data_IF_569189384445
#
_entry.id   IF_569189384445
#
_cell.length_a   1.000
_cell.length_b   1.000
_cell.length_c   1.000
_cell.angle_alpha   90.00
_cell.angle_beta   90.00
_cell.angle_gamma   90.00
#
_symmetry.space_group_name_H-M   'P 1'
#
loop_
_entity.id
_entity.type
_entity.pdbx_description
1 polymer ?
#
# COMPACT_ATOMS: atom_id res chain seq x y z
N UNK A 1 -11.62 36.98 -15.59
CA UNK A 1 -11.69 36.11 -14.15
C UNK A 1 -10.78 34.93 -14.91
N UNK A 2 -9.65 34.16 -14.40
CA UNK A 2 -8.80 33.47 -15.29
C UNK A 2 -9.49 32.21 -14.47
N UNK A 3 -9.78 31.03 -15.13
CA UNK A 3 -10.69 29.77 -14.36
C UNK A 3 -8.98 29.13 -13.78
N UNK A 4 -9.18 28.51 -12.41
CA UNK A 4 -8.07 27.88 -11.53
C UNK A 4 -8.37 26.67 -11.83
N UNK A 5 -7.66 25.92 -12.89
CA UNK A 5 -7.15 24.44 -13.45
C UNK A 5 -6.44 24.49 -12.83
N UNK A 6 -5.75 24.06 -11.38
CA UNK A 6 -4.79 23.39 -10.93
C UNK A 6 -5.49 22.28 -9.36
N UNK A 7 -6.00 21.35 -9.00
CA UNK A 7 -4.82 20.00 -8.80
C UNK A 7 -5.95 18.84 -9.46
N UNK A 8 -5.20 18.36 -11.03
CA UNK A 8 -4.67 16.78 -10.98
C UNK A 8 -3.19 16.54 -11.49
N UNK A 9 -2.22 17.00 -10.32
CA UNK A 9 -0.83 16.54 -10.06
C UNK A 9 -0.96 15.53 -9.69
N UNK A 10 -0.90 14.42 -10.89
CA UNK A 10 -0.60 12.95 -10.66
C UNK A 10 0.73 13.30 -10.48
N UNK A 11 1.21 12.97 -8.87
CA UNK A 11 2.15 13.25 -8.12
C UNK A 11 2.60 11.69 -8.35
N UNK A 12 2.80 10.95 -9.58
CA UNK A 12 3.97 9.86 -9.58
C UNK A 12 5.23 9.22 -8.76
N UNK A 13 4.94 9.12 -7.85
CA UNK A 13 6.15 8.77 -6.75
C UNK A 13 7.06 8.00 -7.26
N UNK A 14 8.31 7.97 -7.60
CA UNK A 14 8.91 6.49 -7.49
C UNK A 14 8.50 5.12 -6.70
N UNK A 15 8.53 3.93 -7.58
CA UNK A 15 7.76 2.72 -6.89
C UNK A 15 8.87 2.68 -5.25
N UNK A 16 9.65 3.36 -5.55
CA UNK A 16 10.53 2.88 -3.83
C UNK A 16 9.55 3.56 -2.65
N UNK A 17 9.32 5.25 -3.03
CA UNK A 17 8.69 6.00 -2.14
C UNK A 17 7.38 5.16 -1.56
N UNK A 18 6.83 4.93 -2.62
CA UNK A 18 5.24 4.10 -2.44
C UNK A 18 5.36 2.48 -1.80
N UNK A 19 6.56 1.57 -2.21
CA UNK A 19 6.70 0.94 -1.11
C UNK A 19 7.37 1.04 0.07
N UNK A 20 8.19 2.01 0.07
CA UNK A 20 8.42 2.44 1.83
C UNK A 20 6.98 2.84 2.56
N UNK A 21 6.15 3.68 1.99
CA UNK A 21 5.09 3.61 2.82
C UNK A 21 4.31 2.72 3.35
N UNK A 22 4.19 1.58 1.85
CA UNK A 22 3.58 1.03 1.83
C UNK A 22 4.13 -0.75 2.91
N UNK A 23 5.44 -0.43 3.18
CA UNK A 23 5.81 -0.95 4.30
C UNK A 23 5.66 -1.15 5.48
N UNK A 24 5.44 0.14 6.49
CA UNK A 24 5.03 0.96 7.15
C UNK A 24 3.66 0.26 7.79
N UNK A 25 2.55 0.01 7.27
CA UNK A 25 1.08 -0.54 6.96
C UNK A 25 0.95 -1.77 6.80
N UNK A 26 2.31 -2.49 6.80
CA UNK A 26 2.36 -3.75 6.66
C UNK A 26 3.93 -4.12 7.93
N UNK A 27 3.55 -3.24 9.02
CA UNK A 27 4.54 -4.08 10.25
C UNK A 27 3.72 -4.61 10.96
N UNK A 28 4.44 -5.17 12.18
CA UNK A 28 3.97 -5.82 13.18
C UNK A 28 4.50 -5.38 14.54
N UNK A 29 3.56 -5.81 15.82
CA UNK A 29 4.24 -5.49 17.28
C UNK A 29 4.05 -3.83 17.03
N UNK A 30 5.36 -3.33 18.05
CA UNK A 30 5.55 -1.89 18.41
C UNK A 30 5.45 -1.30 17.73
N UNK A 31 4.99 -1.06 16.00
CA UNK A 31 4.81 -0.34 15.29
C UNK A 31 3.49 -0.12 14.24
N UNK A 32 2.42 -1.53 15.09
CA UNK A 32 0.97 -1.93 13.83
C UNK A 32 0.49 -0.72 14.27
N UNK A 33 -0.19 -0.35 12.89
CA UNK A 33 -1.08 0.50 12.86
C UNK A 33 -0.84 2.30 13.32
N UNK A 34 0.51 2.25 13.57
CA UNK A 34 1.07 3.50 13.75
C UNK A 34 1.23 4.21 12.43
N UNK A 35 0.68 5.98 12.48
CA UNK A 35 0.60 6.93 11.82
C UNK A 35 1.88 6.91 11.03
N UNK A 36 2.11 7.17 9.66
CA UNK A 36 3.25 7.00 8.55
C UNK A 36 4.20 8.11 8.58
N UNK A 37 3.29 9.49 8.51
CA UNK A 37 3.79 11.02 8.43
C UNK A 37 4.94 11.17 8.80
N UNK A 38 5.18 10.91 10.43
CA UNK A 38 6.95 11.62 10.76
C UNK A 38 7.94 10.62 10.30
N UNK A 39 7.20 8.98 10.02
CA UNK A 39 8.20 8.30 9.47
C UNK A 39 8.70 8.52 7.82
N UNK A 40 7.78 8.64 7.12
CA UNK A 40 7.84 8.98 5.84
C UNK A 40 8.67 10.74 5.76
N UNK A 41 8.63 11.51 6.72
CA UNK A 41 9.24 12.55 6.73
C UNK A 41 10.68 12.65 7.43
N UNK A 42 10.88 11.43 7.91
CA UNK A 42 12.31 11.42 7.91
C UNK A 42 12.82 10.56 7.11
N UNK A 43 12.29 9.38 6.77
CA UNK A 43 12.90 9.30 5.50
C UNK A 43 13.18 10.07 4.27
N UNK A 44 12.10 10.69 3.79
CA UNK A 44 11.98 11.18 2.45
C UNK A 44 11.83 13.02 3.22
N UNK A 45 12.83 13.86 3.60
CA UNK A 45 12.86 14.86 3.90
C UNK A 45 12.18 16.19 3.00
N UNK A 46 12.17 16.02 1.86
CA UNK A 46 11.72 16.72 0.82
C UNK A 46 10.62 16.70 0.55
N UNK A 47 9.64 15.54 0.37
CA UNK A 47 7.92 15.26 0.69
C UNK A 47 7.56 16.21 1.40
N UNK A 48 6.67 16.76 0.63
CA UNK A 48 5.64 18.07 1.16
C UNK A 48 4.38 16.93 2.35
N UNK A 49 3.91 17.50 2.71
CA UNK A 49 2.70 16.83 3.95
C UNK A 49 1.77 16.18 2.87
N UNK A 50 0.94 16.64 1.98
CA UNK A 50 0.55 16.57 1.33
C UNK A 50 0.80 15.05 0.18
N UNK A 51 1.88 15.03 -0.14
CA UNK A 51 2.33 14.29 -0.81
C UNK A 51 2.84 12.80 -0.43
N UNK A 52 2.73 12.97 1.22
CA UNK A 52 2.80 12.21 2.43
C UNK A 52 1.10 10.89 2.40
N UNK A 53 0.41 12.29 2.46
CA UNK A 53 -1.30 11.67 2.78
C UNK A 53 -1.19 11.12 1.81
N UNK A 54 -0.89 11.25 0.41
CA UNK A 54 -1.53 11.03 -0.85
C UNK A 54 -0.22 9.48 -0.83
N UNK A 55 0.45 9.08 -0.54
CA UNK A 55 1.28 7.99 -0.18
C UNK A 55 0.56 6.73 1.10
N UNK A 56 0.13 7.67 1.98
CA UNK A 56 -0.25 6.92 3.11
C UNK A 56 -1.84 6.30 2.48
N UNK A 57 -2.56 7.37 1.36
CA UNK A 57 -4.11 6.72 1.22
C UNK A 57 -4.02 5.58 0.29
N UNK A 58 -2.54 6.29 -0.85
CA UNK A 58 -2.43 5.13 -1.83
C UNK A 58 -1.69 3.80 -1.42
N UNK A 59 -1.44 3.60 0.20
CA UNK A 59 -0.72 2.22 0.71
C UNK A 59 -1.85 1.29 1.50
N UNK A 60 -2.73 2.82 1.90
CA UNK A 60 -3.89 1.79 2.44
C UNK A 60 -4.95 1.26 1.71
N UNK A 61 -5.09 1.79 0.55
CA UNK A 61 -5.92 1.09 -1.05
C UNK A 61 -5.38 0.42 -1.21
N UNK A 62 -3.74 -0.19 -1.66
CA UNK A 62 -3.13 -1.56 -2.02
C UNK A 62 -3.43 -2.38 -0.88
N UNK A 63 -3.51 -2.37 0.55
CA UNK A 63 -3.51 -3.17 1.59
C UNK A 63 -4.81 -3.50 1.39
N UNK A 64 -6.19 -2.82 1.18
CA UNK A 64 -7.18 -3.17 1.51
C UNK A 64 -7.61 -4.39 0.07
N UNK A 65 -6.78 -3.94 -0.70
CA UNK A 65 -7.55 -4.02 -1.99
C UNK A 65 -7.20 -5.92 -2.32
N UNK A 66 -5.65 -5.41 -2.11
CA UNK A 66 -5.01 -7.00 -1.62
C UNK A 66 -5.92 -8.13 -0.67
N UNK A 67 -6.12 -7.27 -0.10
CA UNK A 67 -7.00 -7.93 1.39
C UNK A 67 -8.36 -8.78 1.29
N UNK A 68 -9.04 -7.96 0.33
CA UNK A 68 -10.41 -8.55 -0.65
C UNK A 68 -9.61 -9.75 -1.53
N UNK A 69 -9.12 -10.08 -1.62
CA UNK A 69 -8.36 -11.18 -2.66
C UNK A 69 -7.54 -12.27 -1.63
N UNK A 70 -7.43 -11.99 -0.27
CA UNK A 70 -7.14 -13.23 0.62
C UNK A 70 -8.70 -13.50 1.07
N UNK A 71 -9.60 -12.81 0.92
CA UNK A 71 -11.19 -13.22 1.23
C UNK A 71 -11.59 -14.27 0.45
N UNK A 72 -11.41 -13.79 -0.60
CA UNK A 72 -11.77 -14.63 -1.81
C UNK A 72 -10.73 -16.18 -2.20
N UNK A 73 -9.56 -16.20 -1.37
CA UNK A 73 -8.47 -17.27 -1.47
C UNK A 73 -9.69 -17.99 -0.30
N UNK A 74 -9.54 -17.89 0.97
CA UNK A 74 -10.18 -18.05 2.02
C UNK A 74 -11.90 -18.95 1.80
N UNK A 75 -12.43 -18.07 0.96
CA UNK A 75 -13.73 -18.81 -0.04
C UNK A 75 -13.55 -19.77 -0.87
N UNK A 76 -12.49 -20.17 -1.24
CA UNK A 76 -11.85 -21.08 -2.05
C UNK A 76 -12.21 -20.66 -3.67
N UNK A 77 -12.34 -19.44 -4.25
CA UNK A 77 -12.82 -19.14 -5.17
C UNK A 77 -11.53 -18.77 -6.09
N UNK A 78 -10.17 -18.60 -5.75
CA UNK A 78 -9.05 -18.74 -5.97
C UNK A 78 -7.51 -19.20 -5.37
N UNK A 79 -6.70 -19.38 -5.69
CA UNK A 79 -5.44 -19.68 -5.44
C UNK A 79 -4.48 -18.46 -4.47
N UNK A 80 -3.52 -18.97 -3.47
CA UNK A 80 -2.54 -17.63 -2.75
C UNK A 80 -1.61 -17.63 -3.98
N UNK A 81 -1.34 -18.40 -5.13
CA UNK A 81 -0.54 -18.43 -6.49
C UNK A 81 -1.42 -17.20 -7.02
N UNK A 82 -2.58 -17.26 -7.23
CA UNK A 82 -3.53 -16.32 -7.75
C UNK A 82 -3.90 -14.95 -7.21
N UNK A 83 -4.05 -14.67 -6.08
CA UNK A 83 -3.97 -13.83 -5.07
C UNK A 83 -2.52 -12.81 -5.60
N UNK A 84 -1.35 -13.31 -5.26
CA UNK A 84 -0.30 -12.95 -5.53
C UNK A 84 0.07 -12.64 -6.93
N UNK A 85 0.02 -13.35 -7.77
CA UNK A 85 -0.55 -12.78 -9.82
C UNK A 85 -1.57 -11.41 -9.88
N UNK A 86 -2.35 -11.52 -8.84
CA UNK A 86 -3.38 -10.30 -9.48
C UNK A 86 -2.71 -9.11 -8.23
N UNK A 87 -2.25 -8.93 -6.82
CA UNK A 87 -1.83 -8.38 -6.55
C UNK A 87 -0.44 -7.59 -7.80
N UNK A 88 0.52 -7.84 -8.39
CA UNK A 88 1.62 -7.62 -9.00
C UNK A 88 0.77 -6.92 -10.56
N UNK A 89 -0.04 -7.28 -10.67
CA UNK A 89 -0.87 -6.96 -12.03
C UNK A 89 -2.01 -5.75 -12.08
N UNK A 90 -2.14 -5.57 -10.28
CA UNK A 90 -2.83 -4.68 -9.85
C UNK A 90 -2.05 -3.37 -9.70
N UNK A 91 -1.14 -4.04 -8.91
CA UNK A 91 -0.05 -2.55 -8.82
C UNK A 91 1.50 -3.00 -9.38
N UNK A 92 1.44 -3.12 -10.85
CA UNK A 92 2.91 -3.77 -10.79
C UNK A 92 4.27 -2.81 -10.18
N UNK A 93 4.16 -1.63 -9.52
CA UNK A 93 5.30 -1.13 -9.00
C UNK A 93 5.59 -1.50 -7.47
N UNK A 94 4.63 -1.85 -7.25
CA UNK A 94 4.73 -2.86 -5.74
C UNK A 94 6.00 -3.94 -5.53
N UNK A 95 6.90 -4.15 -4.44
CA UNK A 95 8.16 -5.13 -4.61
C UNK A 95 7.40 -6.50 -4.05
N UNK A 96 8.48 -7.37 -4.35
CA UNK A 96 8.34 -8.77 -3.82
C UNK A 96 8.11 -9.42 -2.52
N UNK A 97 8.81 -8.54 -1.44
CA UNK A 97 8.95 -7.99 -0.04
C UNK A 97 7.21 -7.58 0.16
N UNK A 98 6.80 -6.64 -0.13
CA UNK A 98 5.80 -6.33 0.44
C UNK A 98 4.34 -6.90 -0.25
N UNK A 99 5.00 -7.53 -1.30
CA UNK A 99 3.48 -8.64 -1.75
C UNK A 99 3.81 -9.85 -0.96
N UNK A 100 4.97 -10.26 -0.26
CA UNK A 100 4.72 -11.21 0.72
C UNK A 100 4.41 -11.10 1.94
N UNK A 101 4.60 -9.64 2.52
CA UNK A 101 3.88 -9.40 3.64
C UNK A 101 2.70 -9.09 3.53
N UNK A 102 1.77 -8.40 2.38
CA UNK A 102 0.64 -8.49 2.29
C UNK A 102 0.01 -10.13 2.45
N UNK A 103 0.27 -11.34 1.84
CA UNK A 103 0.07 -12.04 1.95
C UNK A 103 0.19 -13.03 3.56
N UNK A 104 1.08 -12.79 4.40
CA UNK A 104 1.03 -13.71 5.32
C UNK A 104 0.33 -12.34 6.20
N UNK A 105 -0.32 -11.15 6.07
CA UNK A 105 -1.15 -10.43 7.10
C UNK A 105 -2.37 -10.76 6.58
N UNK A 106 -2.91 -10.77 5.37
CA UNK A 106 -3.77 -10.88 4.59
C UNK A 106 -4.44 -12.43 5.17
N UNK A 107 -3.53 -13.68 4.75
CA UNK A 107 -3.72 -15.20 5.23
C UNK A 107 -4.40 -14.51 6.82
N UNK A 108 -3.49 -13.86 7.53
CA UNK A 108 -4.15 -14.05 9.05
C UNK A 108 -5.13 -13.22 9.38
N UNK A 109 -5.30 -12.33 8.54
CA UNK A 109 -6.70 -11.47 9.34
C UNK A 109 -7.74 -12.12 8.39
N UNK A 110 -7.40 -13.28 7.45
CA UNK A 110 -8.95 -13.76 6.59
C UNK A 110 -9.23 -15.22 7.66
N UNK A 111 -7.95 -15.70 8.06
CA UNK A 111 -8.30 -16.72 8.98
C UNK A 111 -8.79 -16.46 10.42
N UNK A 112 -8.99 -15.06 11.08
CA UNK A 112 -9.18 -14.66 12.19
C UNK A 112 -10.60 -14.41 12.54
#
# INVERSE_FOLDING_TARGET
MQPIDHIKASFSHPDDILNYALSLHLEWGENFGKPIHERMKQQYPHLWPQEIEQLDSQAKAIKYDSFRLFEQELDGKITELEVRRRIKEQFPGISQDNINRLSTQGMYYARR
#
